data_IF_203511617647
#
_entry.id   IF_203511617647
#
_cell.length_a   1.000
_cell.length_b   1.000
_cell.length_c   1.000
_cell.angle_alpha   90.00
_cell.angle_beta   90.00
_cell.angle_gamma   90.00
#
_symmetry.space_group_name_H-M   'P 1'
#
loop_
_entity.id
_entity.type
_entity.pdbx_description
1 polymer ?
#
# COMPACT_ATOMS: atom_id res chain seq x y z
N UNK A 1 12.06 -15.61 -15.94
CA UNK A 1 10.92 -15.69 -14.49
C UNK A 1 10.12 -14.42 -14.36
N UNK A 2 9.24 -14.41 -14.21
CA UNK A 2 8.01 -12.98 -13.82
C UNK A 2 8.62 -12.08 -13.11
N UNK A 3 8.70 -10.58 -13.01
CA UNK A 3 9.41 -9.71 -12.65
C UNK A 3 8.94 -9.75 -11.06
N UNK A 4 8.73 -9.33 -10.04
CA UNK A 4 8.14 -9.29 -8.79
C UNK A 4 7.82 -8.31 -8.67
N UNK A 5 6.35 -8.36 -8.21
CA UNK A 5 5.55 -7.45 -7.78
C UNK A 5 6.15 -6.88 -6.67
N UNK A 6 6.10 -5.20 -6.21
CA UNK A 6 6.66 -4.33 -4.94
C UNK A 6 5.67 -4.08 -4.15
N UNK A 7 5.50 -4.23 -3.08
CA UNK A 7 4.47 -3.71 -2.13
C UNK A 7 5.74 -3.48 -0.73
N UNK A 8 5.21 -1.75 -0.77
CA UNK A 8 5.79 -0.84 0.20
C UNK A 8 5.23 -0.99 0.88
N UNK A 9 5.95 -1.38 2.42
CA UNK A 9 4.99 -1.10 4.27
C UNK A 9 5.61 -0.32 5.01
N UNK A 10 4.57 1.02 5.22
CA UNK A 10 5.02 2.11 5.87
C UNK A 10 4.60 2.02 7.61
N UNK A 11 5.72 1.30 8.53
CA UNK A 11 5.37 0.92 9.98
C UNK A 11 6.47 0.97 10.51
N UNK A 12 6.62 2.17 11.75
CA UNK A 12 7.21 2.29 12.84
C UNK A 12 7.52 1.10 13.67
N UNK A 13 6.91 -0.07 13.98
CA UNK A 13 6.59 -0.92 15.05
C UNK A 13 7.54 -2.42 14.17
N UNK A 14 8.56 -2.73 14.96
CA UNK A 14 9.38 -3.82 14.37
C UNK A 14 8.43 -5.14 14.29
N UNK A 15 7.93 -5.27 15.49
CA UNK A 15 6.85 -6.62 15.72
C UNK A 15 5.86 -6.87 14.46
N UNK A 16 5.49 -5.61 14.10
CA UNK A 16 4.46 -5.66 12.98
C UNK A 16 5.06 -5.96 11.46
N UNK A 17 6.45 -5.70 11.54
CA UNK A 17 7.04 -5.22 10.02
C UNK A 17 7.82 -6.88 10.07
N UNK A 18 7.82 -7.72 11.10
CA UNK A 18 8.65 -8.80 11.05
C UNK A 18 7.25 -9.85 10.58
N UNK A 19 5.89 -9.78 10.71
CA UNK A 19 5.06 -10.18 10.68
C UNK A 19 4.83 -10.23 9.20
N UNK A 20 4.54 -9.07 8.80
CA UNK A 20 4.42 -8.92 7.67
C UNK A 20 5.79 -9.48 6.67
N UNK A 21 6.61 -9.52 6.80
CA UNK A 21 8.04 -10.11 6.39
C UNK A 21 7.75 -11.60 6.07
N UNK A 22 7.69 -12.36 7.23
CA UNK A 22 6.84 -13.34 7.05
C UNK A 22 5.94 -13.99 6.73
N UNK A 23 5.07 -13.21 6.34
CA UNK A 23 4.05 -13.23 5.71
C UNK A 23 3.96 -13.14 3.95
N UNK A 24 4.93 -11.96 4.00
CA UNK A 24 5.53 -11.88 2.25
C UNK A 24 6.49 -13.24 1.90
N UNK A 25 7.29 -13.50 3.03
CA UNK A 25 8.45 -14.58 2.58
C UNK A 25 7.40 -15.52 2.03
N UNK A 26 6.32 -16.01 1.75
CA UNK A 26 5.76 -16.67 1.30
C UNK A 26 5.12 -17.02 0.24
N UNK A 27 5.62 -15.83 -0.53
CA UNK A 27 4.93 -15.67 -1.73
C UNK A 27 5.78 -14.69 -2.56
N UNK A 28 7.17 -15.60 -3.05
CA UNK A 28 7.96 -15.76 -4.08
C UNK A 28 7.94 -14.46 -5.35
N UNK A 29 6.68 -14.02 -5.48
CA UNK A 29 6.24 -12.83 -6.49
C UNK A 29 6.07 -12.22 -5.88
N UNK A 30 6.43 -11.59 -4.71
CA UNK A 30 6.51 -10.03 -4.15
C UNK A 30 7.49 -9.73 -3.57
N UNK A 31 8.09 -8.67 -3.68
CA UNK A 31 9.06 -7.63 -2.93
C UNK A 31 8.81 -7.07 -2.13
N UNK A 32 9.44 -6.74 -0.57
CA UNK A 32 9.14 -6.19 0.48
C UNK A 32 9.97 -4.94 0.32
N UNK A 33 9.39 -3.94 0.52
CA UNK A 33 10.23 -2.63 0.86
C UNK A 33 9.76 -2.09 2.44
N UNK A 34 10.10 -1.86 3.14
CA UNK A 34 9.76 -1.36 4.17
C UNK A 34 10.41 0.45 4.32
N UNK A 35 9.70 1.04 5.16
CA UNK A 35 9.66 2.36 5.73
C UNK A 35 9.06 2.60 6.83
N UNK A 36 10.22 3.47 8.06
CA UNK A 36 9.67 3.38 9.15
C UNK A 36 8.54 4.67 9.67
N UNK A 37 8.75 5.65 8.70
CA UNK A 37 7.95 7.02 8.90
C UNK A 37 7.45 6.87 7.06
N UNK A 38 6.05 7.99 7.91
CA UNK A 38 5.90 8.68 6.04
C UNK A 38 6.06 9.36 5.50
N UNK A 39 7.10 10.31 5.76
CA UNK A 39 8.31 10.94 4.73
C UNK A 39 8.87 9.79 3.88
N UNK A 40 9.63 9.02 4.70
CA UNK A 40 10.73 7.45 4.05
C UNK A 40 9.96 7.13 3.29
N UNK A 41 8.23 6.98 3.66
CA UNK A 41 7.63 6.23 2.91
C UNK A 41 7.44 6.61 0.98
N UNK A 42 6.62 7.87 1.15
CA UNK A 42 6.55 8.42 0.12
C UNK A 42 7.89 8.85 -0.52
N UNK A 43 9.29 9.38 0.06
CA UNK A 43 10.45 8.77 -0.97
C UNK A 43 10.19 7.85 -1.44
N UNK A 44 10.63 6.65 -0.59
CA UNK A 44 10.52 4.78 -1.38
C UNK A 44 9.56 5.24 -2.59
N UNK A 45 8.11 5.43 -2.55
CA UNK A 45 6.80 5.18 -3.29
C UNK A 45 7.56 5.78 -4.76
N UNK A 46 7.96 7.48 -4.52
CA UNK A 46 8.52 8.05 -6.00
C UNK A 46 9.70 7.51 -6.48
N UNK A 47 10.76 6.89 -6.15
CA UNK A 47 11.60 6.01 -6.31
C UNK A 47 11.47 4.69 -6.99
N UNK A 48 10.51 3.91 -6.10
CA UNK A 48 10.27 2.50 -6.62
C UNK A 48 8.83 2.03 -7.41
N UNK A 49 8.17 3.20 -7.10
CA UNK A 49 6.89 3.30 -8.17
C UNK A 49 6.38 1.60 -7.12
N UNK A 50 6.21 1.45 -6.15
CA UNK A 50 5.65 0.11 -6.13
C UNK A 50 4.09 -0.04 -6.11
N UNK A 51 3.74 -1.53 -6.57
CA UNK A 51 2.60 -2.38 -7.22
C UNK A 51 1.47 -1.72 -6.40
N UNK A 52 2.07 -2.14 -4.76
CA UNK A 52 0.76 -1.68 -3.67
C UNK A 52 1.64 -0.98 -2.61
N UNK A 53 0.93 -0.40 -1.76
CA UNK A 53 1.80 0.07 -0.59
C UNK A 53 0.39 -0.07 1.12
N UNK A 54 0.99 -0.62 1.77
CA UNK A 54 0.38 -0.76 3.07
C UNK A 54 0.85 0.40 3.69
N UNK A 55 -0.02 0.92 4.27
CA UNK A 55 0.24 2.24 5.18
C UNK A 55 -0.16 1.99 6.41
N UNK A 56 0.47 2.22 7.52
CA UNK A 56 -0.20 2.57 9.02
C UNK A 56 -0.97 3.97 9.07
N UNK A 57 -1.64 3.82 9.75
CA UNK A 57 -2.36 4.76 10.15
C UNK A 57 -1.50 5.99 10.90
N UNK A 58 -1.34 5.21 12.17
CA UNK A 58 -0.93 5.61 13.36
C UNK A 58 0.68 5.59 13.24
N UNK A 59 1.29 6.72 12.18
CA UNK A 59 2.96 6.76 12.37
C UNK A 59 3.53 7.98 12.56
N UNK A 60 4.67 8.11 12.96
CA UNK A 60 5.50 9.11 13.89
C UNK A 60 5.62 10.12 13.11
N UNK A 61 5.18 11.41 13.02
CA UNK A 61 5.67 12.67 12.32
C UNK A 61 4.52 12.85 11.71
N UNK A 62 4.45 12.84 10.11
CA UNK A 62 2.93 12.73 9.19
C UNK A 62 1.67 11.64 9.54
N UNK A 63 0.68 11.80 9.79
CA UNK A 63 -0.23 10.44 9.70
C UNK A 63 -0.14 9.52 8.47
N UNK A 64 -0.62 8.30 8.41
CA UNK A 64 -0.78 7.84 7.22
C UNK A 64 -2.34 8.57 6.19
N UNK A 65 -3.13 9.21 6.82
CA UNK A 65 -3.45 9.82 6.06
C UNK A 65 -2.98 11.21 5.39
N UNK A 66 -2.24 11.77 5.89
CA UNK A 66 -1.41 12.84 5.52
C UNK A 66 -0.34 12.64 4.27
N UNK A 67 0.14 11.58 4.56
CA UNK A 67 1.13 10.85 3.44
C UNK A 67 0.46 9.84 2.19
N UNK A 68 -1.28 9.62 2.57
CA UNK A 68 -1.85 9.18 1.49
C UNK A 68 -2.38 10.53 0.52
N UNK A 69 -2.61 11.32 1.24
CA UNK A 69 -2.83 12.96 0.45
C UNK A 69 -1.48 13.58 -0.35
N UNK A 70 -0.36 13.28 0.32
CA UNK A 70 0.39 13.65 -0.76
C UNK A 70 1.22 12.67 -1.67
N UNK A 71 0.82 11.75 -1.77
CA UNK A 71 0.86 10.73 -2.39
C UNK A 71 -0.30 10.38 -4.00
N UNK A 72 -1.30 10.94 -3.21
CA UNK A 72 -2.46 11.10 -4.81
C UNK A 72 -2.25 12.62 -5.12
N UNK A 73 -1.84 13.41 -4.59
CA UNK A 73 -1.23 14.15 -5.11
C UNK A 73 -0.23 14.64 -6.29
N UNK A 74 0.68 13.81 -5.93
CA UNK A 74 1.73 13.43 -7.38
C UNK A 74 1.26 12.36 -8.01
N UNK A 75 1.28 13.39 -9.55
CA UNK A 75 1.21 12.51 -10.75
C UNK A 75 1.89 10.90 -10.32
N UNK A 76 3.10 10.60 -10.14
CA UNK A 76 4.28 9.72 -10.47
C UNK A 76 2.98 8.47 -9.34
N UNK A 77 2.82 8.98 -8.33
CA UNK A 77 2.14 7.90 -7.36
C UNK A 77 0.54 7.79 -6.91
N UNK A 78 -0.13 8.74 -7.65
CA UNK A 78 -1.82 8.95 -7.68
C UNK A 78 -2.29 7.38 -7.94
N UNK A 79 -1.51 6.64 -8.70
CA UNK A 79 -2.32 5.81 -9.44
C UNK A 79 -1.80 4.05 -8.14
N UNK A 80 -1.07 4.45 -7.81
CA UNK A 80 -0.90 3.19 -6.39
C UNK A 80 -2.09 2.94 -5.71
N UNK A 81 -2.20 1.72 -5.34
CA UNK A 81 -3.34 1.65 -4.12
C UNK A 81 -2.74 1.78 -3.10
N UNK A 82 -3.08 2.05 -2.15
CA UNK A 82 -2.59 2.22 -0.68
C UNK A 82 -4.01 1.47 0.32
N UNK A 83 -3.42 0.69 0.90
CA UNK A 83 -4.48 -0.27 2.32
C UNK A 83 -3.91 0.56 3.39
N UNK A 84 -4.92 0.61 3.92
CA UNK A 84 -4.57 1.12 5.11
C UNK A 84 -4.70 -0.02 6.35
N UNK A 85 -3.90 0.51 7.58
CA UNK A 85 -3.96 -0.58 8.50
C UNK A 85 -3.60 -0.30 9.83
N UNK A 86 -4.78 -0.17 10.51
CA UNK A 86 -5.31 0.69 11.61
C UNK A 86 -5.47 -0.28 13.19
N UNK A 87 -5.07 0.31 14.23
CA UNK A 87 -5.36 -0.94 15.07
C UNK A 87 -7.30 -0.53 15.11
N UNK A 88 -8.02 0.93 14.73
CA UNK A 88 -9.27 1.57 15.26
C UNK A 88 -10.02 0.67 14.20
N UNK A 89 -10.51 -0.36 14.77
CA UNK A 89 -11.96 -0.69 13.44
C UNK A 89 -13.21 -0.16 13.92
N UNK A 90 -13.54 1.12 14.40
CA UNK A 90 -14.59 1.65 14.09
C UNK A 90 -15.40 2.15 12.75
N UNK A 91 -16.32 1.53 12.67
CA UNK A 91 -17.18 1.72 11.03
C UNK A 91 -16.70 3.52 10.55
N UNK A 92 -16.92 4.29 11.53
CA UNK A 92 -16.91 5.64 11.13
C UNK A 92 -15.37 6.16 10.63
N UNK A 93 -14.49 5.22 11.24
CA UNK A 93 -13.21 5.62 11.05
C UNK A 93 -12.75 4.85 9.60
N UNK A 94 -13.25 3.33 9.44
CA UNK A 94 -12.95 3.12 8.63
C UNK A 94 -13.71 3.40 7.27
N UNK A 95 -14.98 4.15 6.89
CA UNK A 95 -15.64 4.91 5.96
C UNK A 95 -14.86 5.89 5.92
N UNK A 96 -14.33 6.99 7.02
CA UNK A 96 -13.90 8.42 6.54
C UNK A 96 -11.98 8.02 6.14
N UNK A 97 -11.52 6.49 6.26
CA UNK A 97 -10.63 5.96 5.83
C UNK A 97 -10.79 5.89 3.72
N UNK A 98 -11.74 4.92 3.44
CA UNK A 98 -12.19 4.63 1.91
C UNK A 98 -12.67 6.13 1.59
N UNK A 99 -13.17 7.04 1.93
CA UNK A 99 -13.38 8.65 1.65
C UNK A 99 -12.59 8.88 1.15
N UNK A 100 -11.30 9.28 2.45
CA UNK A 100 -10.09 10.16 2.01
C UNK A 100 -9.33 8.85 1.12
N UNK A 101 -9.11 8.06 0.06
CA UNK A 101 -8.70 7.62 -0.92
C UNK A 101 -8.14 6.21 -0.48
N UNK A 102 -7.79 5.55 0.54
CA UNK A 102 -7.58 4.21 0.62
C UNK A 102 -8.67 3.44 -0.22
N UNK A 103 -7.13 2.58 -0.66
CA UNK A 103 -8.52 1.36 -1.76
C UNK A 103 -8.87 0.30 -1.02
N UNK A 104 -8.36 -0.16 0.34
CA UNK A 104 -9.31 -0.73 1.49
C UNK A 104 -8.54 -0.89 2.65
N UNK A 105 -9.21 -1.00 3.64
CA UNK A 105 -8.92 -0.66 4.97
C UNK A 105 -9.14 -2.17 5.76
N UNK A 106 -7.50 -2.44 6.31
CA UNK A 106 -7.17 -3.27 7.47
C UNK A 106 -7.14 -3.01 8.72
N UNK A 107 -7.71 -4.06 9.94
CA UNK A 107 -7.83 -3.44 11.71
C UNK A 107 -6.66 -4.37 11.44
N UNK A 108 -6.01 -4.34 12.83
CA UNK A 108 -5.06 -4.69 13.50
C UNK A 108 -5.34 -5.97 14.78
N UNK A 109 -5.93 -6.93 14.67
CA UNK A 109 -3.84 -8.00 14.16
C UNK A 109 -4.43 -8.38 12.85
N UNK A 110 -3.22 -8.15 12.65
CA UNK A 110 -3.54 -8.65 10.87
C UNK A 110 -3.86 -10.23 10.81
N UNK A 111 -4.68 -10.41 9.85
CA UNK A 111 -5.75 -11.49 9.64
C UNK A 111 -4.79 -11.86 8.48
N UNK A 112 -4.16 -13.30 8.61
CA UNK A 112 -3.48 -13.66 7.34
C UNK A 112 -4.28 -13.73 6.08
N UNK A 113 -5.26 -14.46 6.01
CA UNK A 113 -5.98 -14.42 4.95
C UNK A 113 -6.48 -13.44 4.26
N UNK A 114 -6.81 -12.64 5.15
CA UNK A 114 -7.72 -11.09 4.79
C UNK A 114 -6.54 -10.35 4.13
N UNK A 115 -5.13 -10.71 4.65
CA UNK A 115 -4.33 -9.90 4.33
C UNK A 115 -3.80 -10.20 2.95
N UNK A 116 -3.61 -11.84 2.80
CA UNK A 116 -3.34 -11.93 1.12
C UNK A 116 -4.37 -11.86 0.73
N UNK A 117 -5.36 -12.10 0.69
CA UNK A 117 -7.05 -11.81 -0.27
C UNK A 117 -6.53 -10.40 -1.04
N UNK A 118 -6.35 -9.23 0.49
CA UNK A 118 -6.58 -7.81 -0.14
C UNK A 118 -5.61 -7.38 -0.95
N UNK A 119 -4.47 -8.12 -0.91
CA UNK A 119 -3.31 -7.72 -1.30
C UNK A 119 -3.06 -8.28 -2.92
N UNK A 120 -3.71 -9.63 -3.39
CA UNK A 120 -4.18 -10.00 -4.06
C UNK A 120 -5.18 -9.33 -5.25
N UNK A 121 -6.20 -8.31 -4.13
CA UNK A 121 -7.18 -7.63 -5.04
C UNK A 121 -6.55 -6.10 -5.52
N UNK A 122 -5.50 -5.39 -4.61
CA UNK A 122 -4.13 -4.76 -4.89
C UNK A 122 -3.62 -4.87 -6.31
N UNK A 123 -2.97 -5.95 -5.95
CA UNK A 123 -2.13 -6.22 -7.46
C UNK A 123 -2.72 -6.31 -8.80
N UNK A 124 -4.27 -6.68 -8.54
CA UNK A 124 -4.77 -7.10 -9.77
C UNK A 124 -5.25 -5.92 -10.25
N UNK A 125 -5.61 -4.96 -9.48
CA UNK A 125 -5.88 -2.85 -9.52
C UNK A 125 -4.73 -2.65 -10.54
N UNK A 126 -3.46 -2.80 -9.70
CA UNK A 126 -2.55 -2.23 -10.20
C UNK A 126 -2.16 -2.92 -11.53
N UNK A 127 -2.20 -3.91 -11.67
CA UNK A 127 -2.10 -4.59 -13.01
C UNK A 127 -2.90 -4.29 -14.09
N UNK A 128 -4.21 -3.66 -13.70
CA UNK A 128 -5.15 -3.20 -14.69
C UNK A 128 -5.24 -2.02 -14.87
N UNK A 129 -4.93 -0.68 -14.11
CA UNK A 129 -4.66 0.24 -14.09
C UNK A 129 -3.22 -0.07 -14.81
N UNK A 130 -2.13 -0.81 -14.80
CA UNK A 130 -0.86 -0.32 -16.16
C UNK A 130 -1.28 -0.73 -17.57
N UNK A 131 -2.04 -1.78 -17.50
CA UNK A 131 -2.91 -2.26 -18.54
C UNK A 131 -3.65 -0.97 -19.69
N UNK A 132 -4.69 -0.51 -18.70
CA UNK A 132 -5.42 0.27 -18.80
C UNK A 132 -4.60 1.64 -19.85
N UNK A 133 -3.43 2.11 -18.94
CA UNK A 133 -2.65 3.37 -19.35
C UNK A 133 -2.30 2.73 -20.83
N UNK A 134 -1.38 1.52 -20.47
CA UNK A 134 -0.93 1.14 -22.10
C UNK A 134 -1.72 1.29 -23.39
N UNK A 135 -3.04 1.20 -23.15
CA UNK A 135 -3.90 0.95 -24.24
C UNK A 135 -4.62 2.27 -24.43
N UNK A 136 -4.13 3.26 -23.54
CA UNK A 136 -4.84 5.11 -23.74
C UNK A 136 -3.72 5.26 -24.47
N UNK A 137 -2.74 4.72 -24.66
CA UNK A 137 -1.55 5.36 -25.27
C UNK A 137 -2.07 5.55 -26.84
N UNK A 138 -1.77 7.01 -27.62
CA UNK A 138 -2.35 7.07 -28.71
C UNK A 138 -0.96 6.42 -29.58
N UNK A 139 -2.21 5.75 -30.78
CA UNK A 139 -0.93 4.99 -31.87
C UNK A 139 -0.69 6.56 -32.47
N UNK A 140 0.75 7.35 -32.32
CA UNK A 140 1.29 8.04 -33.33
C UNK A 140 1.29 7.16 -34.62
#
# INVERSE_FOLDING_TARGET
AAAQRILLYVEDNPANLMLVEDLVARRPDIRLLSAPDGYRGIKIARDAIPDAILMDINLPGISGLQALKILAEDPATAHIPVIALSANAMPRDIEKGLEAGFFRYLTKPIKVAEFMSTLDVALQFATAERNHAANKEPAC
#
